data_IF_598590350811
#
_entry.id   IF_598590350811
#
_cell.length_a   1.000
_cell.length_b   1.000
_cell.length_c   1.000
_cell.angle_alpha   90.00
_cell.angle_beta   90.00
_cell.angle_gamma   90.00
#
_symmetry.space_group_name_H-M   'P 1'
#
loop_
_entity.id
_entity.type
_entity.pdbx_description
1 polymer ?
#
# COMPACT_ATOMS: atom_id res chain seq x y z
N UNK A 1 -22.62 -7.17 -33.64
CA UNK A 1 -23.15 -7.16 -32.94
C UNK A 1 -22.01 -7.86 -31.47
N UNK A 2 -21.24 -7.19 -31.24
CA UNK A 2 -19.77 -7.73 -30.46
C UNK A 2 -20.05 -7.06 -28.94
N UNK A 3 -20.44 -5.70 -29.34
CA UNK A 3 -20.93 -5.15 -27.69
C UNK A 3 -21.53 -5.30 -27.00
N UNK A 4 -22.46 -6.42 -26.86
CA UNK A 4 -22.96 -6.93 -25.56
C UNK A 4 -22.34 -7.60 -24.83
N UNK A 5 -21.12 -8.83 -25.32
CA UNK A 5 -20.90 -9.95 -24.44
C UNK A 5 -19.37 -8.80 -23.40
N UNK A 6 -19.02 -8.25 -24.55
CA UNK A 6 -17.88 -7.24 -23.45
C UNK A 6 -18.38 -6.10 -23.03
N UNK A 7 -19.45 -5.54 -22.88
CA UNK A 7 -20.30 -4.72 -21.70
C UNK A 7 -20.38 -5.73 -20.43
N UNK A 8 -20.59 -6.70 -20.52
CA UNK A 8 -21.38 -7.91 -19.82
C UNK A 8 -19.45 -8.32 -19.13
N UNK A 9 -19.05 -8.82 -19.72
CA UNK A 9 -17.76 -9.13 -19.06
C UNK A 9 -17.02 -8.06 -18.50
N UNK A 10 -16.83 -7.28 -18.87
CA UNK A 10 -16.01 -6.04 -18.41
C UNK A 10 -16.84 -5.24 -17.16
N UNK A 11 -18.27 -5.38 -17.15
CA UNK A 11 -19.31 -4.90 -15.82
C UNK A 11 -19.20 -5.89 -14.82
N UNK A 12 -18.65 -7.36 -14.84
CA UNK A 12 -18.42 -8.80 -14.10
C UNK A 12 -17.30 -8.15 -13.28
N UNK A 13 -16.07 -8.44 -14.12
CA UNK A 13 -14.92 -7.58 -13.44
C UNK A 13 -14.85 -6.83 -12.50
N UNK A 14 -15.14 -5.08 -13.17
CA UNK A 14 -15.50 -4.19 -12.28
C UNK A 14 -16.42 -4.58 -10.71
N UNK A 15 -17.03 -5.00 -10.58
CA UNK A 15 -17.95 -5.46 -9.93
C UNK A 15 -17.00 -6.49 -8.45
N UNK A 16 -16.79 -7.68 -9.56
CA UNK A 16 -15.05 -8.04 -8.71
C UNK A 16 -14.15 -7.45 -8.09
N UNK A 17 -13.70 -6.70 -8.78
CA UNK A 17 -12.50 -5.49 -8.44
C UNK A 17 -13.18 -4.43 -7.18
N UNK A 18 -14.91 -4.21 -6.87
CA UNK A 18 -15.31 -3.39 -6.47
C UNK A 18 -15.55 -4.21 -5.23
N UNK A 19 -15.39 -5.33 -5.10
CA UNK A 19 -15.70 -5.77 -4.01
C UNK A 19 -14.76 -6.05 -3.07
N UNK A 20 -13.20 -6.92 -4.08
CA UNK A 20 -12.33 -6.86 -3.79
C UNK A 20 -11.71 -5.37 -2.95
N UNK A 21 -11.95 -4.48 -3.61
CA UNK A 21 -11.19 -3.57 -3.22
C UNK A 21 -11.88 -2.30 -2.66
N UNK A 22 -13.07 -2.78 -2.37
CA UNK A 22 -14.25 -2.15 -1.07
C UNK A 22 -13.99 -3.10 0.45
N UNK A 23 -13.97 -4.20 0.24
CA UNK A 23 -13.68 -5.31 1.34
C UNK A 23 -12.08 -5.29 1.63
N UNK A 24 -10.98 -4.87 0.87
CA UNK A 24 -9.80 -4.65 1.23
C UNK A 24 -9.48 -3.29 1.06
N UNK A 25 -9.56 -2.11 1.71
CA UNK A 25 -8.74 -0.58 1.96
C UNK A 25 -7.82 -0.88 3.10
N UNK A 26 -7.18 -1.84 3.77
CA UNK A 26 -6.22 -2.04 4.68
C UNK A 26 -5.22 -2.41 4.48
N UNK A 27 -4.97 -3.21 3.04
CA UNK A 27 -3.52 -3.48 2.72
C UNK A 27 -3.04 -2.43 1.78
N UNK A 28 -3.15 -1.05 1.74
CA UNK A 28 -2.25 -0.16 1.21
C UNK A 28 -0.83 -0.28 1.88
N UNK A 29 0.16 -0.81 0.83
CA UNK A 29 1.10 -1.75 1.25
C UNK A 29 2.20 -1.12 2.40
N UNK A 30 1.82 0.55 2.16
CA UNK A 30 2.50 1.28 3.18
C UNK A 30 2.47 1.33 4.80
N UNK A 31 0.67 1.49 4.92
CA UNK A 31 0.11 1.09 5.85
C UNK A 31 0.50 -0.35 6.87
N UNK A 32 0.92 -1.46 6.28
CA UNK A 32 1.22 -2.63 7.40
C UNK A 32 2.80 -2.34 6.99
N UNK A 33 3.26 -1.75 5.79
CA UNK A 33 4.74 -1.69 5.65
C UNK A 33 5.72 -1.03 6.42
N UNK A 34 5.45 0.08 6.86
CA UNK A 34 6.15 1.05 7.47
C UNK A 34 5.88 0.51 8.94
N UNK A 35 4.60 0.46 9.79
CA UNK A 35 4.39 -0.30 11.03
C UNK A 35 5.61 -1.51 11.16
N UNK A 36 5.61 -2.08 10.02
CA UNK A 36 5.93 -3.86 10.30
C UNK A 36 7.61 -3.57 9.97
N UNK A 37 8.19 -2.55 9.33
CA UNK A 37 9.50 -2.27 9.03
C UNK A 37 10.11 -1.58 10.42
N UNK A 38 9.05 -0.84 11.11
CA UNK A 38 9.28 0.05 12.27
C UNK A 38 9.30 -0.98 13.45
N UNK A 39 8.87 -2.14 13.29
CA UNK A 39 9.02 -3.50 14.70
C UNK A 39 10.32 -4.22 14.02
N UNK A 40 10.01 -4.36 12.96
CA UNK A 40 11.50 -4.80 12.87
C UNK A 40 12.86 -4.58 12.74
N UNK A 41 12.60 -3.13 12.78
CA UNK A 41 13.94 -2.33 13.18
C UNK A 41 14.67 -2.42 14.57
N UNK A 42 13.53 -2.63 15.69
CA UNK A 42 13.48 -3.04 16.73
C UNK A 42 14.69 -3.93 16.99
N UNK A 43 14.15 -5.26 16.65
CA UNK A 43 14.75 -6.11 16.50
C UNK A 43 16.46 -6.61 15.59
N UNK A 44 16.37 -5.71 14.32
CA UNK A 44 17.42 -5.92 13.39
C UNK A 44 18.26 -4.39 13.58
N UNK A 45 19.55 -4.17 14.36
CA UNK A 45 20.29 -3.20 14.05
C UNK A 45 20.96 -2.41 12.78
N UNK A 46 20.84 -3.57 11.30
CA UNK A 46 20.70 -2.76 10.17
C UNK A 46 19.58 -2.03 9.69
N UNK A 47 18.42 -2.27 10.05
CA UNK A 47 17.02 -2.32 9.52
C UNK A 47 16.45 -0.41 10.28
N UNK A 48 17.16 -0.76 11.63
CA UNK A 48 17.02 0.45 12.85
C UNK A 48 17.56 1.77 12.05
N UNK A 49 18.66 1.72 11.08
CA UNK A 49 19.34 2.83 10.56
C UNK A 49 18.91 3.07 9.30
N UNK A 50 18.21 2.20 8.80
CA UNK A 50 17.59 2.35 7.46
C UNK A 50 16.08 3.03 7.67
N UNK A 51 15.50 2.83 8.84
CA UNK A 51 14.58 3.43 9.56
C UNK A 51 14.64 5.02 9.75
N UNK A 52 15.53 4.98 10.60
CA UNK A 52 16.08 6.18 11.15
C UNK A 52 16.63 7.42 10.22
N UNK A 53 17.66 6.62 9.18
CA UNK A 53 17.41 7.25 8.40
C UNK A 53 16.68 8.04 7.04
N UNK A 54 15.67 7.36 6.77
CA UNK A 54 14.52 7.64 6.43
C UNK A 54 13.62 8.57 6.97
N UNK A 55 13.36 8.59 8.54
CA UNK A 55 12.75 9.74 9.36
C UNK A 55 13.66 11.18 9.35
N UNK A 56 15.28 10.75 9.30
CA UNK A 56 15.71 11.77 9.25
C UNK A 56 15.54 12.84 7.81
N UNK A 57 15.33 12.01 7.08
CA UNK A 57 15.45 12.86 6.03
C UNK A 57 14.14 13.10 5.54
N UNK A 58 13.44 12.92 6.01
CA UNK A 58 11.78 13.28 6.08
C UNK A 58 11.11 14.52 6.55
N UNK A 59 12.40 14.29 7.89
CA UNK A 59 11.90 15.45 9.02
C UNK A 59 12.92 16.85 8.58
N UNK A 60 13.99 16.59 7.60
CA UNK A 60 14.59 18.10 7.02
C UNK A 60 13.76 18.51 6.26
N UNK A 61 13.12 17.86 4.97
CA UNK A 61 12.48 18.47 4.17
C UNK A 61 10.89 18.87 5.00
N UNK A 62 10.58 19.10 5.72
CA UNK A 62 9.27 19.14 6.59
C UNK A 62 9.44 20.77 7.26
N UNK A 63 10.65 21.26 7.38
CA UNK A 63 11.43 22.73 8.18
C UNK A 63 12.21 23.83 7.25
N UNK A 64 11.81 23.17 5.76
CA UNK A 64 11.62 24.42 4.61
C UNK A 64 10.59 25.12 4.10
#
# INVERSE_FOLDING_TARGET
MLKHPLKITLGIILVFIGIIGGLIPIFQGWVFGIPGLIILSEYFPPLKRLVEWAKHKYKKTKSQ
#
